data_IF_156886953449
#
_entry.id   IF_156886953449
#
_cell.length_a   1.000
_cell.length_b   1.000
_cell.length_c   1.000
_cell.angle_alpha   90.00
_cell.angle_beta   90.00
_cell.angle_gamma   90.00
#
_symmetry.space_group_name_H-M   'P 1'
#
loop_
_entity.id
_entity.type
_entity.pdbx_description
1 polymer ?
#
# COMPACT_ATOMS: atom_id res chain seq x y z
N UNK A 1 17.20 -9.29 17.27
CA UNK A 1 17.34 -9.65 15.98
C UNK A 1 18.32 -10.35 15.62
N UNK A 2 18.14 -11.68 14.64
CA UNK A 2 18.86 -12.50 14.29
C UNK A 2 19.92 -12.04 12.81
N UNK A 3 20.78 -11.88 12.73
CA UNK A 3 21.64 -11.65 11.27
C UNK A 3 20.74 -11.13 10.90
N UNK A 4 20.68 -10.24 9.28
CA UNK A 4 19.65 -9.89 8.36
C UNK A 4 18.98 -9.14 8.91
N UNK A 5 18.31 -9.47 9.89
CA UNK A 5 16.43 -8.93 10.04
C UNK A 5 16.37 -7.66 9.82
N UNK A 6 15.90 -6.80 8.77
CA UNK A 6 15.56 -5.43 9.26
C UNK A 6 13.88 -5.40 9.74
N UNK A 7 13.83 -4.64 10.54
CA UNK A 7 12.24 -4.22 11.17
C UNK A 7 11.78 -2.39 10.78
N UNK A 8 11.27 -1.71 9.91
CA UNK A 8 10.81 -1.03 9.55
C UNK A 8 9.27 -0.59 10.33
N UNK A 9 9.04 0.29 10.86
CA UNK A 9 8.01 1.04 11.51
C UNK A 9 6.99 2.07 10.67
N UNK A 10 6.47 1.62 10.22
CA UNK A 10 5.58 2.74 8.81
C UNK A 10 4.41 3.16 9.77
N UNK A 11 5.03 4.85 9.76
CA UNK A 11 4.07 5.85 10.43
C UNK A 11 3.38 6.00 9.00
N UNK A 12 1.71 5.96 8.52
CA UNK A 12 0.91 6.92 7.75
C UNK A 12 0.65 8.58 8.26
N UNK A 13 1.69 9.47 8.68
CA UNK A 13 1.51 10.32 9.99
C UNK A 13 1.81 11.27 9.13
N UNK A 14 1.93 11.87 7.53
CA UNK A 14 2.40 12.95 7.30
C UNK A 14 1.13 13.82 6.43
N UNK A 15 0.75 14.84 6.52
CA UNK A 15 -0.52 15.09 6.19
C UNK A 15 -1.50 15.03 6.72
N UNK A 16 -1.72 14.13 8.27
CA UNK A 16 -3.07 14.22 8.83
C UNK A 16 -2.89 14.23 10.14
N UNK A 17 -4.32 15.14 10.73
CA UNK A 17 -4.06 15.12 12.27
C UNK A 17 -4.26 13.55 12.92
N UNK A 18 -3.47 12.91 13.01
CA UNK A 18 -3.38 11.33 13.56
C UNK A 18 -3.21 11.75 14.96
N UNK A 19 -4.28 11.66 15.96
CA UNK A 19 -3.66 11.50 17.52
C UNK A 19 -2.78 10.23 17.55
N UNK A 20 -3.27 8.74 17.30
CA UNK A 20 -2.76 7.63 17.26
C UNK A 20 -1.24 7.54 16.92
N UNK A 21 -0.80 8.31 16.06
CA UNK A 21 0.68 8.50 15.91
C UNK A 21 1.33 8.60 17.22
N UNK A 22 0.55 9.98 17.29
CA UNK A 22 1.29 11.17 18.61
C UNK A 22 1.42 9.89 19.88
N UNK A 23 0.68 8.94 20.35
CA UNK A 23 0.94 8.21 21.38
C UNK A 23 2.16 6.98 20.74
N UNK A 24 2.22 6.58 19.45
CA UNK A 24 3.22 5.71 19.04
C UNK A 24 4.79 6.79 19.28
N UNK A 25 4.59 7.68 18.87
CA UNK A 25 6.10 8.51 18.88
C UNK A 25 6.58 8.88 20.34
N UNK A 26 5.30 9.10 21.26
CA UNK A 26 5.56 9.32 22.63
C UNK A 26 6.15 8.39 23.09
N UNK A 27 5.69 6.95 22.79
CA UNK A 27 5.93 5.83 23.00
C UNK A 27 7.89 5.70 23.05
N UNK A 28 7.76 5.86 21.32
CA UNK A 28 8.91 5.76 20.94
C UNK A 28 10.39 6.96 21.32
N UNK A 29 9.94 7.74 21.81
CA UNK A 29 10.54 9.11 22.45
C UNK A 29 10.76 8.87 24.47
N UNK A 30 10.05 8.00 24.68
CA UNK A 30 10.17 7.77 26.11
C UNK A 30 11.37 6.69 26.08
N UNK A 31 11.12 5.83 24.80
CA UNK A 31 12.21 3.91 25.24
C UNK A 31 13.27 4.34 24.33
N UNK A 32 13.31 5.54 23.55
CA UNK A 32 15.36 5.70 23.23
C UNK A 32 15.89 7.34 23.76
N UNK A 33 15.09 7.83 24.77
CA UNK A 33 15.52 8.71 25.87
C UNK A 33 15.35 10.26 24.43
N UNK A 34 14.31 10.09 23.93
CA UNK A 34 14.73 12.11 22.96
C UNK A 34 13.98 11.50 22.45
N UNK A 35 13.53 13.15 21.20
CA UNK A 35 12.54 12.73 20.22
C UNK A 35 13.08 12.14 18.76
N UNK A 36 12.50 11.27 18.32
CA UNK A 36 12.80 10.15 17.32
C UNK A 36 12.45 11.13 15.78
N UNK A 37 12.06 12.27 16.32
CA UNK A 37 11.60 13.24 15.18
C UNK A 37 13.05 14.04 14.54
N UNK A 38 13.38 13.74 15.44
CA UNK A 38 15.10 15.35 15.40
C UNK A 38 16.11 14.20 14.85
N UNK A 39 16.29 12.60 15.50
CA UNK A 39 16.96 11.64 14.40
C UNK A 39 18.01 11.95 12.96
N UNK A 40 19.04 11.73 12.79
CA UNK A 40 18.93 12.33 11.03
C UNK A 40 18.11 11.28 10.15
N UNK A 41 18.42 11.97 8.84
CA UNK A 41 16.76 10.82 8.04
C UNK A 41 18.70 10.35 6.83
N UNK A 42 18.06 9.26 6.43
CA UNK A 42 18.98 8.79 5.14
C UNK A 42 18.24 9.07 3.66
N UNK A 43 18.52 8.87 2.85
CA UNK A 43 18.13 9.96 1.72
C UNK A 43 16.48 9.51 1.32
N UNK A 44 15.96 8.29 1.83
CA UNK A 44 14.27 8.10 1.52
C UNK A 44 13.96 8.83 2.36
N UNK A 45 14.59 9.23 3.56
CA UNK A 45 13.94 10.00 4.85
C UNK A 45 13.29 9.19 6.16
N UNK A 46 13.85 8.05 6.16
CA UNK A 46 14.09 6.94 7.05
C UNK A 46 15.06 7.46 8.08
N UNK A 47 14.23 7.59 9.26
CA UNK A 47 15.50 7.65 10.55
C UNK A 47 15.98 5.98 11.20
N UNK A 48 16.57 6.02 11.72
CA UNK A 48 17.67 4.91 12.10
C UNK A 48 17.29 4.97 13.73
N UNK A 49 16.13 3.77 14.38
CA UNK A 49 16.07 4.12 15.98
C UNK A 49 17.29 2.81 16.66
N UNK A 50 17.37 1.97 15.92
CA UNK A 50 18.62 1.20 16.56
C UNK A 50 18.81 0.10 15.74
N UNK A 51 20.14 -0.55 15.67
CA UNK A 51 20.48 -1.35 14.79
C UNK A 51 18.95 -2.64 14.06
N UNK A 52 19.23 -2.22 13.11
CA UNK A 52 17.92 -3.12 12.08
C UNK A 52 17.03 -2.40 12.12
N UNK A 53 16.31 -1.16 12.98
CA UNK A 53 15.16 -1.09 13.51
C UNK A 53 15.32 0.68 12.64
N UNK A 54 14.13 0.80 11.74
CA UNK A 54 14.12 2.31 11.36
C UNK A 54 12.48 2.65 11.32
N UNK A 55 12.41 4.25 11.47
CA UNK A 55 11.25 4.95 11.39
C UNK A 55 10.77 5.07 10.03
N UNK A 56 9.91 4.87 9.46
CA UNK A 56 9.31 5.53 8.16
C UNK A 56 8.15 6.04 8.37
N UNK A 57 8.33 7.50 7.64
CA UNK A 57 6.86 8.14 7.72
C UNK A 57 6.33 8.36 5.95
N UNK A 58 5.08 8.30 5.93
CA UNK A 58 4.41 8.32 4.88
C UNK A 58 3.34 9.36 4.55
N UNK A 59 3.06 9.49 3.39
CA UNK A 59 1.67 10.62 3.75
C UNK A 59 0.50 9.77 3.63
N UNK A 60 -0.39 9.94 4.45
CA UNK A 60 -1.82 9.44 4.81
C UNK A 60 -2.22 9.33 3.44
N UNK A 61 -3.20 8.19 2.90
CA UNK A 61 -4.06 7.88 2.07
C UNK A 61 -5.62 7.38 2.42
N UNK A 62 -6.63 7.90 1.62
CA UNK A 62 -7.38 6.83 1.95
C UNK A 62 -7.88 5.26 1.53
N UNK A 63 -8.32 4.76 1.94
CA UNK A 63 -8.45 3.24 1.38
C UNK A 63 -9.60 3.11 0.33
N UNK A 64 -9.42 2.40 -0.82
CA UNK A 64 -10.24 2.75 -1.67
C UNK A 64 -11.44 2.07 -1.26
N UNK A 65 -12.63 2.98 -1.75
CA UNK A 65 -14.46 2.61 -1.01
C UNK A 65 -15.18 2.87 -1.86
N UNK A 66 -16.01 1.97 -2.42
CA UNK A 66 -16.66 2.16 -3.57
C UNK A 66 -17.86 3.12 -3.00
N UNK A 67 -18.40 3.49 -1.73
CA UNK A 67 -18.74 4.36 -1.35
C UNK A 67 -18.44 6.53 -1.50
N UNK A 68 -16.91 6.29 -1.76
CA UNK A 68 -16.60 7.70 -1.73
C UNK A 68 -16.43 7.79 -3.16
N UNK A 69 -16.65 9.33 -3.50
CA UNK A 69 -16.52 9.65 -4.36
C UNK A 69 -14.88 9.43 -5.64
N UNK A 70 -15.37 9.63 -6.72
CA UNK A 70 -14.17 9.48 -7.74
C UNK A 70 -12.85 9.85 -7.61
N UNK A 71 -11.40 9.34 -7.02
CA UNK A 71 -10.65 10.11 -7.02
C UNK A 71 -9.80 10.74 -7.67
N UNK A 72 -10.61 10.87 -8.85
CA UNK A 72 -9.33 11.38 -10.42
C UNK A 72 -7.98 10.37 -10.43
N UNK A 73 -8.37 9.20 -10.27
CA UNK A 73 -6.98 8.23 -10.52
C UNK A 73 -7.31 7.90 -12.11
N UNK A 74 -5.58 8.17 -12.62
CA UNK A 74 -5.55 8.13 -14.08
C UNK A 74 -4.73 6.80 -14.69
N UNK A 75 -3.78 6.39 -13.27
CA UNK A 75 -2.72 5.73 -13.67
C UNK A 75 -2.56 4.49 -11.99
N UNK A 76 -2.13 3.64 -12.32
CA UNK A 76 -1.23 2.80 -11.11
C UNK A 76 -0.73 1.81 -11.19
N UNK A 77 0.31 1.13 -10.24
CA UNK A 77 1.01 0.24 -10.84
C UNK A 77 0.45 -1.47 -10.64
N UNK A 78 -1.15 -1.10 -10.13
CA UNK A 78 -1.43 -2.80 -9.88
C UNK A 78 -1.79 -3.46 -11.44
N UNK A 79 -1.51 -4.82 -11.09
CA UNK A 79 -1.07 -5.70 -12.40
C UNK A 79 0.06 -5.07 -13.36
N UNK A 80 0.74 -4.36 -13.06
CA UNK A 80 2.35 -4.05 -13.79
C UNK A 80 3.29 -4.38 -12.73
N UNK A 81 3.49 -3.93 -11.61
CA UNK A 81 4.63 -4.25 -11.04
C UNK A 81 4.14 -5.40 -9.85
N UNK A 82 2.79 -4.86 -9.42
CA UNK A 82 2.20 -5.77 -8.10
C UNK A 82 1.11 -6.68 -8.69
N UNK A 83 0.89 -7.40 -7.76
CA UNK A 83 -0.65 -8.39 -7.79
C UNK A 83 -0.65 -8.67 -5.92
N UNK A 84 -1.55 -9.06 -5.55
CA UNK A 84 -1.98 -9.98 -4.01
C UNK A 84 -3.07 -10.96 -4.40
N UNK A 85 -2.29 -11.84 -3.41
CA UNK A 85 -3.02 -13.13 -2.95
C UNK A 85 -3.41 -12.95 -1.71
N UNK A 86 -4.76 -13.62 -1.62
CA UNK A 86 -5.34 -13.32 -0.33
C UNK A 86 -5.09 -14.45 0.39
N UNK A 87 -5.60 -15.17 1.33
CA UNK A 87 -5.63 -16.23 2.45
C UNK A 87 -6.45 -17.60 1.87
N UNK A 88 -7.33 -17.65 0.80
CA UNK A 88 -8.28 -18.45 0.16
C UNK A 88 -7.44 -18.62 -1.04
N UNK A 89 -6.08 -18.20 -1.44
CA UNK A 89 -6.16 -18.23 -2.35
C UNK A 89 -6.37 -17.13 -4.17
N UNK A 90 -7.18 -16.62 -3.68
CA UNK A 90 -7.98 -15.61 -4.52
C UNK A 90 -7.14 -14.58 -4.76
N UNK A 91 -6.34 -14.19 -5.88
CA UNK A 91 -5.83 -13.60 -6.65
C UNK A 91 -6.60 -12.56 -7.43
N UNK A 92 -5.65 -10.83 -6.77
CA UNK A 92 -6.19 -9.33 -6.68
C UNK A 92 -5.34 -8.43 -7.35
N UNK A 93 -5.69 -7.59 -8.00
CA UNK A 93 -5.31 -6.33 -8.78
C UNK A 93 -3.65 -5.95 -7.86
N UNK A 94 -3.91 -5.67 -6.58
CA UNK A 94 -3.32 -5.03 -5.15
C UNK A 94 -3.49 -5.12 -3.91
N UNK A 95 -2.91 -4.83 -2.85
CA UNK A 95 -3.04 -5.91 -1.69
C UNK A 95 -4.15 -4.71 -0.70
N UNK A 96 -4.85 -4.03 -2.02
CA UNK A 96 -5.71 -2.69 -0.86
C UNK A 96 -7.18 -3.57 -1.37
N UNK A 97 -7.16 -4.24 -2.56
CA UNK A 97 -8.25 -5.08 -2.64
C UNK A 97 -8.73 -5.77 -1.57
N UNK A 98 -8.17 -6.18 -0.23
CA UNK A 98 -8.83 -6.85 1.13
C UNK A 98 -9.74 -7.82 1.22
N UNK A 99 -10.39 -7.25 0.50
CA UNK A 99 -12.43 -7.59 0.21
C UNK A 99 -12.65 -8.75 -0.95
N UNK A 100 -11.36 -8.78 -2.13
CA UNK A 100 -11.95 -9.60 -2.84
C UNK A 100 -12.47 -8.97 -4.11
N UNK A 101 -12.58 -7.61 -4.26
CA UNK A 101 -13.97 -7.17 -5.30
C UNK A 101 -13.71 -7.20 -6.45
N UNK A 102 -12.62 -7.12 -6.97
CA UNK A 102 -11.66 -7.12 -7.98
C UNK A 102 -10.97 -9.07 -8.45
N UNK A 103 -11.61 -9.61 -7.97
CA UNK A 103 -11.05 -11.00 -7.70
C UNK A 103 -10.81 -11.63 -9.24
N UNK A 104 -9.46 -11.57 -9.67
CA UNK A 104 -9.06 -12.10 -10.89
C UNK A 104 -9.20 -13.70 -11.59
N UNK A 105 -8.91 -14.45 -10.56
CA UNK A 105 -9.23 -16.13 -10.41
C UNK A 105 -8.91 -16.59 -8.78
N UNK A 106 -8.41 -17.97 -9.07
CA UNK A 106 -7.76 -18.33 -7.63
C UNK A 106 -7.08 -19.54 -8.02
N UNK A 107 -5.84 -19.21 -7.26
CA UNK A 107 -4.32 -19.79 -7.33
C UNK A 107 -4.43 -21.63 -7.34
N UNK A 108 -5.62 -21.87 -6.45
CA UNK A 108 -6.22 -23.51 -5.66
C UNK A 108 -6.78 -24.10 -7.50
N UNK A 109 -7.20 -23.47 -8.30
CA UNK A 109 -7.96 -23.96 -9.66
C UNK A 109 -7.31 -23.46 -11.15
N UNK A 110 -6.31 -22.28 -10.91
CA UNK A 110 -6.00 -21.59 -12.12
C UNK A 110 -4.32 -21.12 -11.55
N UNK A 111 -3.41 -21.44 -12.78
CA UNK A 111 -2.07 -21.03 -12.85
C UNK A 111 -1.99 -19.45 -12.71
N UNK A 112 -1.18 -18.82 -11.95
CA UNK A 112 -0.69 -17.27 -12.16
C UNK A 112 -1.04 -16.79 -14.01
N UNK A 113 -0.34 -17.38 -14.92
CA UNK A 113 -0.37 -16.99 -15.98
C UNK A 113 -1.50 -16.94 -16.56
N UNK A 114 -2.86 -17.94 -16.43
CA UNK A 114 -4.07 -18.33 -16.88
C UNK A 114 -5.05 -16.83 -16.11
N UNK A 115 -4.32 -16.81 -14.76
CA UNK A 115 -5.41 -15.45 -14.32
C UNK A 115 -4.63 -14.40 -14.85
N UNK A 116 -3.95 -13.81 -14.80
CA UNK A 116 -2.88 -12.67 -15.56
C UNK A 116 -3.41 -12.42 -17.07
N UNK A 117 -3.78 -13.60 -17.86
CA UNK A 117 -4.15 -13.18 -19.11
C UNK A 117 -5.64 -13.48 -19.17
N UNK A 118 -6.52 -13.62 -18.11
CA UNK A 118 -8.13 -13.19 -17.73
C UNK A 118 -8.39 -12.02 -18.43
N UNK A 119 -9.95 -11.95 -18.92
CA UNK A 119 -10.33 -10.65 -19.34
C UNK A 119 -10.64 -9.43 -18.95
N UNK A 120 -10.66 -9.40 -17.27
CA UNK A 120 -10.74 -8.71 -16.59
C UNK A 120 -9.05 -7.95 -15.92
N UNK A 121 -8.36 -9.45 -15.83
CA UNK A 121 -6.67 -8.69 -15.69
C UNK A 121 -6.48 -7.49 -16.64
N UNK A 122 -6.75 -8.07 -18.20
CA UNK A 122 -6.74 -7.35 -19.11
C UNK A 122 -6.94 -5.98 -19.66
N UNK A 123 -8.77 -5.88 -19.06
CA UNK A 123 -8.99 -4.93 -18.76
C UNK A 123 -8.42 -3.56 -18.09
N UNK A 124 -7.92 -4.00 -16.89
CA UNK A 124 -7.30 -3.57 -15.64
C UNK A 124 -6.67 -2.70 -16.51
N UNK A 125 -5.23 -3.50 -16.52
CA UNK A 125 -3.96 -3.66 -17.76
C UNK A 125 -4.16 -1.82 -18.78
N UNK A 126 -5.22 -2.17 -19.71
CA UNK A 126 -5.38 -1.61 -20.81
C UNK A 126 -6.55 -0.27 -20.47
N UNK A 127 -6.75 -0.27 -19.33
CA UNK A 127 -7.70 0.80 -18.62
C UNK A 127 -6.98 1.76 -18.08
N UNK A 128 -5.67 1.15 -17.20
CA UNK A 128 -4.62 1.99 -16.68
C UNK A 128 -3.47 2.58 -17.90
N UNK A 129 -3.54 1.60 -18.83
CA UNK A 129 -2.80 1.91 -20.35
C UNK A 129 -3.31 3.70 -20.89
N UNK A 130 -4.65 3.30 -21.11
CA UNK A 130 -5.31 4.43 -21.39
C UNK A 130 -5.79 5.54 -20.18
N UNK A 131 -5.33 5.66 -19.32
CA UNK A 131 -5.59 6.67 -18.24
C UNK A 131 -7.41 6.59 -18.07
N UNK A 132 -7.81 5.20 -17.99
CA UNK A 132 -9.36 5.16 -17.97
C UNK A 132 -9.57 3.85 -16.87
N UNK A 133 -9.42 3.85 -15.82
CA UNK A 133 -9.34 2.60 -15.13
C UNK A 133 -10.91 2.43 -14.81
N UNK A 134 -10.75 0.75 -15.08
CA UNK A 134 -11.85 -0.03 -15.81
C UNK A 134 -12.61 -0.34 -14.56
N UNK A 135 -11.74 -0.56 -13.38
CA UNK A 135 -12.76 -0.90 -12.18
C UNK A 135 -13.06 0.17 -11.18
N UNK A 136 -14.25 -0.20 -10.81
CA UNK A 136 -14.78 0.99 -9.97
C UNK A 136 -14.19 1.51 -8.60
N UNK A 137 -13.75 -0.06 -7.97
CA UNK A 137 -12.86 0.67 -6.99
C UNK A 137 -11.13 1.34 -7.11
N UNK A 138 -10.91 1.31 -8.33
CA UNK A 138 -9.87 1.79 -8.70
C UNK A 138 -9.63 3.39 -8.85
N UNK A 139 -10.85 3.59 -9.44
CA UNK A 139 -11.51 5.02 -9.91
C UNK A 139 -11.93 5.69 -8.26
N UNK A 140 -11.76 5.24 -7.33
CA UNK A 140 -12.29 5.68 -5.96
C UNK A 140 -11.13 5.49 -4.72
N UNK A 141 -9.78 5.18 -5.70
CA UNK A 141 -8.60 5.00 -4.89
C UNK A 141 -7.40 6.21 -4.44
N UNK A 142 -7.91 6.50 -3.18
CA UNK A 142 -7.33 7.75 -2.42
C UNK A 142 -5.36 7.13 -2.89
N UNK A 143 -4.94 6.25 -3.23
CA UNK A 143 -3.32 5.73 -2.78
C UNK A 143 -3.47 6.14 -4.02
N UNK A 144 -3.88 5.52 -5.30
CA UNK A 144 -3.98 5.77 -6.97
C UNK A 144 -3.48 7.14 -7.25
N UNK A 145 -4.03 8.03 -6.19
CA UNK A 145 -4.38 9.69 -6.98
C UNK A 145 -3.20 10.19 -6.47
N UNK A 146 -2.27 9.34 -6.20
CA UNK A 146 -0.71 10.20 -5.78
C UNK A 146 0.25 9.56 -7.47
N UNK A 147 -0.08 8.85 -8.06
CA UNK A 147 0.77 8.47 -9.40
C UNK A 147 0.25 9.31 -10.69
#
# INVERSE_FOLDING_TARGET
AGEGTLCALRLWNIGGRDRRNGEVLDFLNRRLGGDVLLLPTDRRGNRRLAEHIFLEQAEKFDWPDPEAPESGTEFCHGLRQQLAVLWDGTVVPCCLDGDGRMALGNLYTSSVEEILASPRAAAIREGFSRRQPSEELCRRCGYAARF
#
